data_IF_378995372815
#
_entry.id   IF_378995372815
#
_cell.length_a   1.000
_cell.length_b   1.000
_cell.length_c   1.000
_cell.angle_alpha   90.00
_cell.angle_beta   90.00
_cell.angle_gamma   90.00
#
_symmetry.space_group_name_H-M   'P 1'
#
loop_
_entity.id
_entity.type
_entity.pdbx_description
1 polymer ?
#
# COMPACT_ATOMS: atom_id res chain seq x y z
N UNK A 1 -9.45 -43.53 -46.71
CA UNK A 1 -8.08 -42.89 -46.75
C UNK A 1 -7.96 -42.42 -44.97
N UNK A 2 -6.98 -43.39 -44.17
CA UNK A 2 -6.43 -42.48 -42.76
C UNK A 2 -5.70 -41.94 -42.67
N UNK A 3 -5.97 -40.52 -41.63
CA UNK A 3 -4.59 -39.84 -41.52
C UNK A 3 -4.54 -39.86 -39.97
N UNK A 4 -3.68 -40.55 -39.36
CA UNK A 4 -3.40 -40.61 -37.84
C UNK A 4 -3.13 -38.93 -37.74
N UNK A 5 -3.56 -38.12 -36.39
CA UNK A 5 -2.98 -36.79 -35.76
C UNK A 5 -2.88 -37.38 -34.65
N UNK A 6 -1.42 -37.15 -34.70
CA UNK A 6 -0.72 -37.63 -33.09
C UNK A 6 -0.38 -36.20 -32.47
N UNK A 7 -1.49 -36.81 -31.60
CA UNK A 7 -1.38 -35.27 -30.00
C UNK A 7 -0.41 -35.46 -29.28
N UNK A 8 0.83 -35.03 -29.98
CA UNK A 8 1.88 -34.89 -28.57
C UNK A 8 1.54 -33.71 -27.49
N UNK A 9 1.27 -34.48 -26.52
CA UNK A 9 1.47 -34.00 -25.27
C UNK A 9 2.41 -33.37 -24.49
N UNK A 10 2.60 -32.41 -24.44
CA UNK A 10 4.07 -31.80 -23.87
C UNK A 10 3.35 -31.19 -22.33
N UNK A 11 3.79 -32.58 -21.44
CA UNK A 11 4.07 -31.91 -20.07
C UNK A 11 4.82 -31.29 -19.62
N UNK A 12 4.33 -30.32 -19.19
CA UNK A 12 4.70 -28.92 -18.50
C UNK A 12 5.14 -29.42 -16.63
N UNK A 13 7.04 -29.76 -16.99
CA UNK A 13 6.96 -30.27 -15.62
C UNK A 13 7.33 -28.60 -14.73
N UNK A 14 6.11 -28.15 -13.68
CA UNK A 14 6.33 -27.30 -12.95
C UNK A 14 7.31 -27.57 -12.39
N UNK A 15 8.42 -26.75 -12.43
CA UNK A 15 9.52 -27.06 -11.32
C UNK A 15 9.59 -26.37 -9.84
N UNK A 16 9.14 -27.19 -9.35
CA UNK A 16 9.11 -26.61 -7.93
C UNK A 16 10.35 -26.45 -7.15
N UNK A 17 10.54 -24.73 -7.40
CA UNK A 17 11.17 -24.20 -6.81
C UNK A 17 11.71 -24.57 -5.26
N UNK A 18 12.41 -25.83 -4.82
CA UNK A 18 12.60 -25.99 -3.13
C UNK A 18 13.21 -24.53 -2.91
N UNK A 19 13.34 -23.93 -1.99
CA UNK A 19 14.08 -23.02 -0.74
C UNK A 19 15.09 -23.87 -0.56
N UNK A 20 16.27 -23.82 -0.54
CA UNK A 20 17.43 -24.27 -0.04
C UNK A 20 17.69 -23.92 1.25
N UNK A 21 17.28 -23.21 2.35
CA UNK A 21 17.75 -22.32 3.04
C UNK A 21 17.54 -22.62 4.08
N UNK A 22 16.95 -23.71 4.63
CA UNK A 22 16.68 -24.19 5.98
C UNK A 22 16.91 -25.53 6.97
N UNK A 23 17.99 -26.38 5.82
CA UNK A 23 18.48 -27.56 5.94
C UNK A 23 20.15 -27.71 5.72
N UNK A 24 20.62 -26.49 6.02
CA UNK A 24 21.97 -26.61 5.68
C UNK A 24 23.32 -26.00 6.74
N UNK A 25 22.30 -25.37 7.82
CA UNK A 25 23.03 -25.25 8.74
C UNK A 25 23.39 -26.55 9.91
N UNK A 26 22.13 -27.20 10.15
CA UNK A 26 22.38 -28.55 11.02
C UNK A 26 22.91 -29.31 10.35
N UNK A 27 23.16 -29.33 8.96
CA UNK A 27 24.11 -30.67 8.08
C UNK A 27 25.60 -29.86 8.28
N UNK A 28 25.67 -28.35 8.23
CA UNK A 28 27.39 -27.67 8.66
C UNK A 28 27.77 -28.66 9.86
N UNK A 29 26.96 -28.13 10.95
CA UNK A 29 27.21 -28.39 12.04
C UNK A 29 27.86 -29.86 12.44
N UNK A 30 27.14 -30.34 11.74
CA UNK A 30 26.48 -31.99 11.48
C UNK A 30 28.27 -32.75 11.35
N UNK A 31 28.59 -31.68 9.84
CA UNK A 31 29.73 -32.30 8.63
C UNK A 31 30.82 -31.54 9.93
N UNK A 32 30.95 -30.36 10.30
CA UNK A 32 31.45 -29.88 11.16
C UNK A 32 32.23 -30.65 12.53
N UNK A 33 30.95 -31.37 13.28
CA UNK A 33 31.77 -32.28 14.46
C UNK A 33 32.38 -33.50 13.92
N UNK A 34 31.48 -34.14 12.92
CA UNK A 34 32.00 -35.44 11.87
C UNK A 34 33.79 -35.24 11.57
N UNK A 35 33.88 -34.20 10.77
CA UNK A 35 35.16 -32.98 10.40
C UNK A 35 36.41 -33.63 12.07
N UNK A 36 35.45 -32.78 13.08
CA UNK A 36 36.29 -32.82 14.26
C UNK A 36 37.09 -33.94 15.17
N UNK A 37 35.87 -34.72 15.14
CA UNK A 37 36.07 -35.96 15.51
C UNK A 37 37.41 -36.99 14.48
N UNK A 38 37.08 -36.92 13.06
CA UNK A 38 37.72 -37.56 12.55
C UNK A 38 39.83 -36.65 12.48
N UNK A 39 39.45 -35.67 12.57
CA UNK A 39 40.82 -34.66 12.84
C UNK A 39 41.52 -35.02 14.50
N UNK A 40 40.61 -35.43 15.25
CA UNK A 40 41.33 -35.99 16.51
C UNK A 40 41.79 -37.35 16.59
N UNK A 41 41.21 -38.29 15.68
CA UNK A 41 41.57 -39.20 15.38
C UNK A 41 42.64 -39.98 14.35
N UNK A 42 42.97 -38.90 13.78
CA UNK A 42 44.29 -39.53 12.60
C UNK A 42 45.55 -37.77 12.62
N UNK A 43 45.12 -36.96 13.66
CA UNK A 43 46.84 -36.10 14.17
C UNK A 43 47.66 -36.60 14.68
N UNK A 44 48.70 -36.81 13.96
CA UNK A 44 49.87 -36.67 14.28
C UNK A 44 50.39 -35.61 15.33
N UNK A 45 51.06 -35.72 16.65
CA UNK A 45 51.25 -35.12 18.01
C UNK A 45 52.28 -34.31 18.00
N UNK A 46 52.57 -33.73 16.87
CA UNK A 46 54.01 -33.17 16.46
C UNK A 46 53.64 -31.69 15.61
N UNK A 47 52.29 -31.78 15.02
CA UNK A 47 52.05 -30.72 13.64
C UNK A 47 50.72 -30.06 14.39
N UNK A 48 50.37 -29.90 14.99
CA UNK A 48 48.33 -29.61 15.64
C UNK A 48 48.15 -28.26 14.38
N UNK A 49 47.23 -28.52 13.93
CA UNK A 49 46.34 -27.64 12.95
C UNK A 49 45.32 -26.79 14.20
N UNK A 50 45.34 -25.74 13.73
CA UNK A 50 44.49 -24.90 14.75
C UNK A 50 43.56 -24.76 14.27
N UNK A 51 42.19 -25.55 14.97
CA UNK A 51 40.53 -25.58 14.50
C UNK A 51 39.76 -24.17 14.93
N UNK A 52 40.49 -23.09 15.35
CA UNK A 52 39.71 -21.89 15.87
C UNK A 52 39.66 -21.05 14.69
N UNK A 53 40.14 -21.11 13.52
CA UNK A 53 39.59 -20.06 12.62
C UNK A 53 38.38 -20.99 11.89
N UNK A 54 38.08 -22.07 12.04
CA UNK A 54 36.79 -22.61 11.39
C UNK A 54 35.60 -22.57 12.46
N UNK A 55 36.17 -22.53 13.70
CA UNK A 55 35.40 -22.51 14.73
C UNK A 55 34.73 -20.93 14.69
N UNK A 56 35.21 -20.12 14.23
CA UNK A 56 35.58 -18.49 14.06
C UNK A 56 34.39 -18.36 12.79
N UNK A 57 35.05 -18.89 11.75
CA UNK A 57 34.18 -18.95 10.40
C UNK A 57 32.11 -19.82 11.04
N UNK A 58 31.98 -20.70 11.60
CA UNK A 58 31.22 -21.38 12.17
C UNK A 58 30.17 -20.39 12.93
N UNK A 59 30.91 -19.64 13.66
CA UNK A 59 29.86 -18.76 14.42
C UNK A 59 29.57 -17.69 13.76
N UNK A 60 30.31 -17.16 12.90
CA UNK A 60 30.04 -15.77 11.81
C UNK A 60 28.71 -16.30 11.22
N UNK A 61 28.97 -17.66 10.56
CA UNK A 61 27.25 -18.22 9.77
C UNK A 61 26.52 -18.32 10.66
N UNK A 62 26.85 -19.03 11.98
CA UNK A 62 25.29 -19.07 12.61
C UNK A 62 24.68 -17.62 12.61
N UNK A 63 25.81 -16.80 13.59
CA UNK A 63 25.12 -15.34 13.40
C UNK A 63 24.46 -14.78 12.53
N UNK A 64 25.12 -14.92 10.98
CA UNK A 64 24.45 -14.46 9.78
C UNK A 64 23.10 -15.51 9.47
N UNK A 65 22.78 -16.19 9.78
CA UNK A 65 21.72 -17.06 9.86
C UNK A 65 20.67 -16.95 10.80
N UNK A 66 21.24 -16.61 12.43
CA UNK A 66 20.18 -15.87 13.40
C UNK A 66 19.37 -13.89 12.47
N UNK A 67 20.49 -13.73 12.24
CA UNK A 67 20.14 -12.36 11.85
C UNK A 67 18.76 -12.47 10.28
N UNK A 68 18.79 -13.78 9.36
CA UNK A 68 18.16 -13.75 8.52
C UNK A 68 16.89 -14.51 8.69
N UNK A 69 16.67 -15.07 9.73
CA UNK A 69 16.00 -16.15 10.59
C UNK A 69 15.05 -14.39 11.64
N UNK A 70 15.58 -13.42 11.63
CA UNK A 70 14.82 -12.69 12.55
C UNK A 70 14.68 -11.44 11.74
N UNK A 71 15.31 -11.63 10.25
CA UNK A 71 14.58 -10.35 9.41
C UNK A 71 13.43 -11.21 8.86
N UNK A 72 13.33 -12.44 8.78
CA UNK A 72 12.23 -13.45 8.08
C UNK A 72 11.37 -13.47 9.05
N UNK A 73 11.06 -13.92 10.34
CA UNK A 73 10.20 -13.16 11.51
C UNK A 73 9.63 -11.59 11.94
N UNK A 74 10.81 -10.57 11.40
CA UNK A 74 10.17 -9.30 11.33
C UNK A 74 9.19 -9.17 10.11
N UNK A 75 9.37 -9.81 8.91
CA UNK A 75 8.87 -10.06 7.69
C UNK A 75 7.18 -10.10 7.77
N UNK A 76 7.18 -11.27 8.65
CA UNK A 76 6.17 -12.41 9.13
C UNK A 76 5.04 -11.23 9.74
N UNK A 77 5.77 -10.74 11.09
CA UNK A 77 5.10 -9.95 11.77
C UNK A 77 4.18 -8.72 10.89
N UNK A 78 5.16 -8.12 10.31
CA UNK A 78 4.74 -7.18 9.35
C UNK A 78 3.46 -7.37 8.52
N UNK A 79 3.53 -8.22 7.92
CA UNK A 79 2.44 -9.03 7.33
C UNK A 79 1.27 -9.46 7.64
N UNK A 80 1.15 -9.61 9.15
CA UNK A 80 0.25 -10.37 10.36
C UNK A 80 -0.22 -9.35 10.58
N UNK A 81 0.55 -7.99 11.52
CA UNK A 81 -0.06 -6.31 11.03
C UNK A 81 -1.02 -6.03 9.92
N UNK A 82 -0.36 -6.36 8.71
CA UNK A 82 -0.74 -5.81 7.82
C UNK A 82 -2.01 -6.18 7.15
N UNK A 83 -2.15 -7.60 7.42
CA UNK A 83 -3.87 -8.90 7.53
C UNK A 83 -4.63 -8.50 8.48
N UNK A 84 -4.45 -8.09 9.91
CA UNK A 84 -4.86 -6.95 10.75
C UNK A 84 -5.77 -5.52 9.68
N UNK A 85 -5.00 -5.01 9.77
CA UNK A 85 -5.73 -3.57 9.16
C UNK A 85 -6.06 -3.88 8.32
N UNK A 86 -6.04 -4.86 7.10
CA UNK A 86 -6.99 -4.58 6.01
C UNK A 86 -8.62 -5.42 6.54
N UNK A 87 -8.30 -6.17 7.53
CA UNK A 87 -9.83 -6.75 8.69
C UNK A 87 -10.43 -5.76 9.00
N UNK A 88 -9.58 -4.66 9.92
CA UNK A 88 -10.43 -3.54 10.03
C UNK A 88 -10.99 -2.56 9.32
N UNK A 89 -10.16 -2.05 8.01
CA UNK A 89 -10.81 -1.72 7.10
C UNK A 89 -11.93 -2.14 6.47
N UNK A 90 -11.62 -3.38 5.95
CA UNK A 90 -12.94 -4.08 5.92
C UNK A 90 -13.90 -4.19 6.13
N UNK A 91 -14.29 -4.16 7.53
CA UNK A 91 -15.46 -3.24 8.28
C UNK A 91 -16.08 -2.41 8.52
N UNK A 92 -14.85 -1.27 7.82
CA UNK A 92 -15.85 0.00 7.60
C UNK A 92 -15.95 0.22 5.54
N UNK A 93 -15.99 -0.81 5.05
CA UNK A 93 -16.54 -1.42 3.69
C UNK A 93 -18.50 -0.65 3.45
N UNK A 94 -18.25 0.25 2.67
CA UNK A 94 -19.87 1.27 2.66
C UNK A 94 -19.81 2.44 3.94
N UNK A 95 -19.28 2.36 4.42
CA UNK A 95 -19.08 4.01 5.23
C UNK A 95 -18.49 4.89 4.57
N UNK A 96 -19.10 6.07 4.87
CA UNK A 96 -19.24 7.56 4.09
C UNK A 96 -17.28 7.87 4.95
N UNK A 97 -16.49 8.36 3.83
CA UNK A 97 -15.05 8.84 4.78
C UNK A 97 -14.55 9.77 3.94
N UNK A 98 -13.80 10.82 4.07
CA UNK A 98 -12.89 11.93 4.05
C UNK A 98 -11.74 11.31 3.20
N UNK A 99 -11.51 11.74 2.02
CA UNK A 99 -10.09 11.40 1.44
C UNK A 99 -9.52 12.56 1.19
N UNK A 100 -8.32 12.99 2.09
CA UNK A 100 -7.40 14.17 0.90
C UNK A 100 -6.92 13.97 -0.59
N UNK A 101 -7.16 14.50 -1.08
CA UNK A 101 -7.00 14.18 -2.94
C UNK A 101 -7.42 15.87 -3.35
N UNK A 102 -6.39 15.89 -4.76
CA UNK A 102 -6.58 17.28 -5.50
C UNK A 102 -7.03 16.86 -6.57
N UNK A 103 -7.97 15.29 -6.76
CA UNK A 103 -9.02 14.89 -8.05
C UNK A 103 -10.14 14.53 -7.43
N UNK A 104 -10.98 14.72 -8.66
CA UNK A 104 -12.32 14.09 -8.15
C UNK A 104 -12.96 13.57 -9.10
N UNK A 105 -13.93 12.87 -9.31
CA UNK A 105 -14.55 12.05 -10.52
C UNK A 105 -16.04 12.50 -10.30
N UNK A 106 -16.54 13.21 -10.94
CA UNK A 106 -17.67 13.98 -11.15
C UNK A 106 -18.51 12.56 -12.03
N UNK A 107 -19.51 12.05 -11.77
CA UNK A 107 -20.81 11.65 -12.03
C UNK A 107 -22.00 12.54 -12.33
N UNK A 108 -23.18 12.08 -12.55
CA UNK A 108 -24.15 12.53 -12.49
C UNK A 108 -24.55 12.98 -10.90
N UNK A 109 -24.07 12.89 -9.71
CA UNK A 109 -24.50 12.95 -8.43
C UNK A 109 -23.65 14.01 -7.99
N UNK A 110 -24.02 15.17 -7.07
CA UNK A 110 -23.39 15.96 -6.12
C UNK A 110 -22.23 15.16 -5.34
N UNK A 111 -21.12 15.79 -5.12
CA UNK A 111 -20.02 15.47 -4.51
C UNK A 111 -20.16 16.83 -3.23
N UNK A 112 -19.89 15.83 -1.97
CA UNK A 112 -19.59 16.72 -0.78
C UNK A 112 -17.79 16.83 -0.91
N UNK A 113 -17.77 17.80 -0.06
CA UNK A 113 -15.82 17.85 0.16
C UNK A 113 -15.89 18.74 1.56
N UNK A 114 -14.52 19.23 1.78
CA UNK A 114 -14.29 20.40 2.73
C UNK A 114 -12.67 20.72 1.95
N UNK A 115 -12.69 22.17 2.18
CA UNK A 115 -10.87 22.41 2.22
C UNK A 115 -10.60 22.90 3.46
N UNK A 116 -9.25 23.34 3.69
CA UNK A 116 -9.03 23.85 4.88
C UNK A 116 -8.01 25.31 4.70
N UNK A 117 -8.76 26.32 5.10
CA UNK A 117 -7.88 27.57 5.27
C UNK A 117 -6.93 27.62 6.39
N UNK A 118 -5.98 28.19 5.90
CA UNK A 118 -4.93 29.07 7.13
C UNK A 118 -5.26 30.17 7.96
N UNK A 119 -5.99 30.79 7.03
CA UNK A 119 -6.74 32.40 7.49
C UNK A 119 -8.25 32.44 7.25
N UNK A 120 -8.52 33.80 7.27
CA UNK A 120 -9.53 34.41 6.79
C UNK A 120 -8.96 34.99 5.11
N UNK A 121 -10.13 34.89 4.66
CA UNK A 121 -9.99 35.23 3.39
C UNK A 121 -11.38 35.91 3.27
N UNK A 122 -10.92 37.28 1.87
CA UNK A 122 -12.16 37.83 1.19
C UNK A 122 -12.80 37.39 -0.12
N UNK A 123 -12.22 36.37 -1.01
CA UNK A 123 -12.34 35.47 -1.91
C UNK A 123 -11.90 34.28 -1.54
N UNK A 124 -12.64 33.29 -2.02
CA UNK A 124 -12.19 31.55 -2.10
C UNK A 124 -13.03 31.18 -3.06
N UNK A 125 -12.01 30.83 -4.30
CA UNK A 125 -12.37 30.03 -5.21
C UNK A 125 -12.28 28.90 -5.72
N UNK A 126 -12.70 27.54 -5.44
CA UNK A 126 -12.65 25.95 -5.84
C UNK A 126 -12.36 26.33 -7.41
N UNK A 127 -11.22 25.72 -7.87
CA UNK A 127 -10.68 25.62 -9.82
C UNK A 127 -11.12 24.21 -9.77
N UNK A 128 -11.77 23.74 -10.69
CA UNK A 128 -11.47 22.47 -11.46
C UNK A 128 -11.20 22.47 -12.82
N UNK A 129 -10.39 21.49 -13.48
CA UNK A 129 -9.90 21.64 -14.41
C UNK A 129 -10.02 20.06 -15.31
N UNK A 130 -10.68 19.96 -16.00
CA UNK A 130 -11.07 18.69 -16.55
C UNK A 130 -10.40 18.28 -17.86
N UNK A 131 -9.89 17.20 -18.16
CA UNK A 131 -9.28 16.79 -19.36
C UNK A 131 -9.06 17.42 -20.18
N UNK A 132 -10.20 18.38 -20.53
CA UNK A 132 -10.21 19.83 -21.56
C UNK A 132 -9.08 20.81 -21.41
N UNK A 133 -8.71 20.82 -20.27
CA UNK A 133 -7.64 21.55 -19.99
C UNK A 133 -8.74 22.89 -19.25
N UNK A 134 -10.04 23.12 -19.26
CA UNK A 134 -10.48 24.40 -18.92
C UNK A 134 -10.88 24.58 -17.76
N UNK A 135 -10.58 25.72 -17.05
CA UNK A 135 -11.21 26.22 -15.74
C UNK A 135 -12.09 26.40 -15.69
N UNK A 136 -13.30 25.57 -14.55
CA UNK A 136 -14.40 25.75 -13.84
C UNK A 136 -14.02 26.23 -12.42
N UNK A 137 -14.78 27.55 -12.29
CA UNK A 137 -15.02 28.08 -10.99
C UNK A 137 -15.99 27.94 -10.40
N UNK A 138 -15.37 27.85 -8.85
CA UNK A 138 -16.85 27.65 -8.08
C UNK A 138 -16.64 28.08 -6.87
N UNK A 139 -17.02 29.62 -6.48
CA UNK A 139 -17.22 30.84 -5.62
C UNK A 139 -17.86 30.44 -4.51
N UNK A 140 -16.77 30.31 -3.76
CA UNK A 140 -17.13 30.13 -2.28
C UNK A 140 -17.02 31.29 -1.28
N UNK A 141 -16.46 32.49 -1.81
CA UNK A 141 -17.08 33.57 -1.47
C UNK A 141 -15.64 34.27 0.08
N UNK A 142 -16.42 34.87 0.70
CA UNK A 142 -15.51 35.15 2.36
C UNK A 142 -15.67 33.87 2.70
N UNK A 143 -14.65 33.48 3.60
CA UNK A 143 -14.41 32.68 4.31
C UNK A 143 -13.20 32.95 5.67
N UNK A 144 -13.91 32.54 6.74
CA UNK A 144 -13.14 33.11 8.27
C UNK A 144 -12.08 32.13 8.46
N UNK A 145 -11.91 31.10 7.59
CA UNK A 145 -10.45 30.44 8.04
C UNK A 145 -10.93 29.24 8.57
N UNK A 146 -9.95 27.91 8.75
CA UNK A 146 -10.41 26.62 9.15
C UNK A 146 -11.47 25.57 8.15
N UNK A 147 -11.80 25.26 8.02
CA UNK A 147 -12.72 23.90 7.40
C UNK A 147 -13.54 24.67 6.76
N UNK A 148 -13.99 25.05 5.31
CA UNK A 148 -14.95 25.50 4.68
C UNK A 148 -15.68 24.10 3.67
N UNK A 149 -16.77 23.80 3.95
CA UNK A 149 -17.70 22.61 3.36
C UNK A 149 -17.57 23.35 1.78
N UNK A 150 -18.13 22.10 0.80
CA UNK A 150 -18.28 22.77 -0.24
C UNK A 150 -19.16 21.17 -0.82
N UNK A 151 -19.87 21.66 -1.70
CA UNK A 151 -20.95 20.55 -2.62
C UNK A 151 -20.41 21.01 -3.78
N UNK A 152 -20.29 19.83 -4.33
CA UNK A 152 -19.94 20.05 -6.38
C UNK A 152 -21.52 19.55 -6.83
N UNK A 153 -21.99 20.27 -7.77
CA UNK A 153 -23.22 19.59 -8.41
C UNK A 153 -23.39 20.27 -10.17
N UNK A 154 -22.43 18.57 -10.41
CA UNK A 154 -22.07 18.82 -11.69
C UNK A 154 -23.25 19.63 -12.52
N UNK A 155 -24.68 18.66 -12.66
CA UNK A 155 -25.60 19.44 -13.38
C UNK A 155 -26.08 20.95 -12.82
N UNK A 156 -24.95 21.40 -11.84
CA UNK A 156 -25.64 22.65 -11.93
C UNK A 156 -24.51 23.81 -12.40
N UNK A 157 -22.99 23.44 -12.51
CA UNK A 157 -22.34 23.74 -13.03
C UNK A 157 -22.18 23.69 -14.73
N UNK A 158 -22.71 22.73 -14.98
CA UNK A 158 -22.67 22.22 -16.63
C UNK A 158 -21.04 21.51 -16.56
N UNK A 159 -20.59 20.74 -16.03
CA UNK A 159 -19.58 19.71 -16.33
C UNK A 159 -19.77 18.81 -16.57
N UNK A 160 -19.23 18.00 -17.48
CA UNK A 160 -19.43 17.05 -18.08
C UNK A 160 -18.88 16.04 -16.76
N UNK A 161 -19.78 14.34 -17.15
CA UNK A 161 -18.99 13.26 -16.44
C UNK A 161 -17.49 13.26 -16.95
N UNK A 162 -16.35 13.27 -16.19
CA UNK A 162 -14.66 12.51 -15.79
C UNK A 162 -13.95 13.33 -14.53
N UNK A 163 -12.49 13.00 -14.93
CA UNK A 163 -11.82 13.37 -13.58
C UNK A 163 -11.45 14.99 -13.91
N UNK A 164 -12.04 15.15 -12.95
CA UNK A 164 -10.92 17.27 -12.76
C UNK A 164 -10.12 17.18 -11.43
N UNK A 165 -8.99 18.19 -11.63
CA UNK A 165 -7.85 18.18 -10.65
C UNK A 165 -8.58 19.38 -10.65
N UNK A 166 -8.12 19.91 -8.99
CA UNK A 166 -8.96 20.59 -7.77
C UNK A 166 -7.89 21.64 -7.40
N UNK A 167 -7.82 23.05 -7.38
CA UNK A 167 -7.26 23.64 -7.03
C UNK A 167 -8.13 24.81 -6.31
N UNK A 168 -7.30 25.55 -4.89
CA UNK A 168 -7.95 26.30 -4.11
C UNK A 168 -7.35 27.84 -4.49
N UNK A 169 -8.15 29.11 -5.33
CA UNK A 169 -7.59 30.27 -5.15
C UNK A 169 -7.65 30.81 -4.03
N UNK A 170 -7.28 32.01 -3.44
CA UNK A 170 -7.36 32.31 -2.60
C UNK A 170 -6.99 33.87 -2.20
N UNK A 171 -7.52 34.89 -1.79
CA UNK A 171 -7.21 36.46 -1.48
C UNK A 171 -7.55 36.78 0.07
N UNK A 172 -6.40 36.64 0.48
CA UNK A 172 -5.29 36.93 0.51
C UNK A 172 -4.38 35.36 -0.07
N UNK A 173 -3.77 35.38 -0.62
CA UNK A 173 -3.29 33.78 -1.20
C UNK A 173 -2.89 33.18 0.00
N UNK A 174 -3.43 32.13 0.25
CA UNK A 174 -2.95 30.79 0.96
C UNK A 174 -1.85 29.86 0.53
N UNK A 175 -0.82 29.15 1.69
CA UNK A 175 -0.09 27.98 1.25
C UNK A 175 -1.37 26.79 0.44
N UNK A 176 -1.01 26.27 -0.21
CA UNK A 176 -1.72 25.33 -0.66
C UNK A 176 -2.87 24.60 0.66
N UNK A 177 -3.79 24.78 0.24
CA UNK A 177 -5.26 24.17 1.16
C UNK A 177 -5.59 22.77 1.16
N UNK A 178 -5.44 22.28 1.89
CA UNK A 178 -5.85 20.83 1.70
C UNK A 178 -7.16 20.41 1.64
N UNK A 179 -7.42 20.20 0.33
CA UNK A 179 -8.77 19.52 -0.22
C UNK A 179 -8.89 18.18 0.01
N UNK A 180 -10.50 17.94 0.96
CA UNK A 180 -11.03 16.17 1.27
C UNK A 180 -12.26 16.34 0.35
N UNK A 181 -12.09 14.88 -0.04
CA UNK A 181 -13.62 14.53 -0.35
C UNK A 181 -14.52 13.56 -0.07
N UNK A 182 -15.74 13.69 0.31
CA UNK A 182 -16.47 12.27 0.73
C UNK A 182 -16.78 12.10 -0.39
N UNK A 183 -16.19 10.22 0.06
CA UNK A 183 -17.00 9.11 -0.53
C UNK A 183 -17.18 8.09 -0.02
N UNK A 184 -17.93 7.08 -0.71
CA UNK A 184 -18.19 5.52 -0.19
C UNK A 184 -16.93 4.76 -0.07
N UNK A 185 -16.68 4.18 0.97
CA UNK A 185 -15.28 3.39 0.83
C UNK A 185 -16.13 1.91 0.61
N UNK A 186 -15.83 1.60 -0.79
CA UNK A 186 -16.28 0.60 -2.14
C UNK A 186 -15.09 -0.84 -1.54
N UNK A 187 -14.33 -0.45 -1.55
CA UNK A 187 -13.66 -1.98 -1.19
C UNK A 187 -12.23 -1.66 -0.26
N UNK A 188 -11.36 -2.75 0.13
CA UNK A 188 -10.05 -2.54 0.76
C UNK A 188 -9.30 -3.66 0.40
N UNK A 189 -8.23 -3.89 -0.57
CA UNK A 189 -7.25 -4.97 -1.00
C UNK A 189 -6.18 -4.65 -0.70
N UNK A 190 -5.11 -5.59 -0.74
CA UNK A 190 -3.95 -6.01 -0.83
C UNK A 190 -3.51 -5.69 -1.97
N UNK A 191 -1.97 -4.92 -2.34
CA UNK A 191 -1.67 -4.89 -3.75
C UNK A 191 -0.68 -6.10 -4.00
N UNK A 192 0.09 -5.92 -5.05
CA UNK A 192 1.19 -7.07 -5.07
C UNK A 192 2.23 -6.90 -4.28
N UNK A 193 2.45 -5.37 -4.38
CA UNK A 193 3.48 -5.21 -3.65
C UNK A 193 3.54 -4.83 -1.76
N UNK A 194 2.13 -5.01 -1.66
CA UNK A 194 2.08 -5.35 0.19
C UNK A 194 1.22 -3.87 0.57
N UNK A 195 1.02 -3.04 -0.33
CA UNK A 195 0.28 -2.06 0.12
C UNK A 195 -1.20 -2.04 0.43
N UNK A 196 -1.79 -1.37 1.35
CA UNK A 196 -3.03 -1.65 1.02
C UNK A 196 -4.11 -0.44 0.33
N UNK A 197 -4.81 -0.82 -0.63
CA UNK A 197 -5.31 0.17 -1.74
C UNK A 197 -6.99 0.60 -1.36
N UNK A 198 -7.11 1.44 -0.90
CA UNK A 198 -8.91 1.57 -1.00
C UNK A 198 -9.58 1.87 -1.94
N UNK A 199 -10.71 1.66 -2.52
CA UNK A 199 -11.24 2.31 -3.04
C UNK A 199 -12.57 3.68 -2.69
N UNK A 200 -12.74 4.76 -3.00
CA UNK A 200 -13.55 5.33 -2.78
C UNK A 200 -14.21 6.15 -3.83
N UNK A 201 -15.31 6.25 -4.12
CA UNK A 201 -16.09 6.53 -5.06
C UNK A 201 -16.35 8.10 -5.06
N UNK A 202 -15.95 8.93 -6.13
CA UNK A 202 -15.66 10.50 -6.18
C UNK A 202 -14.06 10.45 -6.62
N UNK A 203 -13.35 9.36 -5.78
CA UNK A 203 -11.96 9.52 -5.24
C UNK A 203 -11.24 8.41 -6.64
N UNK A 204 -11.57 7.14 -6.65
CA UNK A 204 -10.80 5.84 -6.73
C UNK A 204 -10.05 5.27 -6.07
N UNK A 205 -8.73 4.71 -6.38
CA UNK A 205 -7.92 4.41 -5.25
C UNK A 205 -6.77 5.47 -4.77
N UNK A 206 -6.84 4.83 -3.41
CA UNK A 206 -5.89 5.87 -2.47
C UNK A 206 -5.59 4.66 -1.18
N UNK A 207 -4.56 5.34 -0.59
CA UNK A 207 -3.88 4.71 0.59
C UNK A 207 -4.53 5.12 1.95
N UNK A 208 -4.47 4.27 2.94
CA UNK A 208 -4.55 4.72 4.07
C UNK A 208 -4.36 5.78 4.89
N UNK A 209 -3.11 6.41 4.37
CA UNK A 209 -2.48 7.53 4.92
C UNK A 209 -3.55 8.61 4.31
N UNK A 210 -4.06 8.49 3.16
CA UNK A 210 -4.69 9.78 2.45
C UNK A 210 -6.69 9.79 3.17
N UNK A 211 -6.78 8.86 4.33
CA UNK A 211 -8.36 9.09 4.66
C UNK A 211 -7.86 10.13 5.64
N UNK A 212 -8.99 11.03 5.89
CA UNK A 212 -8.73 12.38 7.26
C UNK A 212 -9.83 11.87 7.77
N UNK A 213 -10.77 11.25 7.73
CA UNK A 213 -11.73 11.24 8.64
C UNK A 213 -13.29 9.38 8.23
N UNK A 214 -13.61 8.88 9.19
CA UNK A 214 -14.84 8.07 8.95
C UNK A 214 -15.61 8.45 9.59
N UNK A 215 -17.10 8.75 8.51
CA UNK A 215 -18.43 9.70 8.87
C UNK A 215 -19.28 8.37 9.26
N UNK A 216 -19.18 7.12 9.21
CA UNK A 216 -20.45 5.73 9.42
C UNK A 216 -20.73 5.55 8.28
N UNK A 217 -21.59 4.70 8.27
CA UNK A 217 -22.45 3.95 7.23
C UNK A 217 -23.66 4.99 7.50
N UNK A 218 -24.17 5.54 6.26
CA UNK A 218 -25.55 6.49 5.88
C UNK A 218 -26.16 5.56 6.07
N UNK A 219 -27.28 5.85 7.09
CA UNK A 219 -28.77 5.03 7.23
C UNK A 219 -29.38 5.95 5.89
N UNK A 220 -29.75 4.67 4.86
CA UNK A 220 -30.62 5.29 4.02
C UNK A 220 -31.97 5.09 4.56
N UNK A 221 -32.44 5.91 4.93
CA UNK A 221 -34.13 6.21 5.16
C UNK A 221 -34.54 5.77 4.11
N UNK A 222 -35.21 4.41 4.16
CA UNK A 222 -36.38 3.99 3.41
C UNK A 222 -37.64 4.55 3.47
#
# INVERSE_FOLDING_TARGET
MQTNLFSSSAATTAGTTASPVAGDASKNSDMFTKLLVAQIRNQDPLAPTDPSQFVNQLSQLSQTEALQKLATLAGANAGAMQSLQVLGLGSQVGSDVMVASDSVRLDSGKVEGQLTLSGATTNTTLVLTGEDGQPHQVALGVQSGGTVPFTLDPGALGLPPGRYTMRVDAVPAQPAAPIAISGKLSSVRLATDGSIVLNVTHVGEVGPGDLSAFNGKSSSSI
#
